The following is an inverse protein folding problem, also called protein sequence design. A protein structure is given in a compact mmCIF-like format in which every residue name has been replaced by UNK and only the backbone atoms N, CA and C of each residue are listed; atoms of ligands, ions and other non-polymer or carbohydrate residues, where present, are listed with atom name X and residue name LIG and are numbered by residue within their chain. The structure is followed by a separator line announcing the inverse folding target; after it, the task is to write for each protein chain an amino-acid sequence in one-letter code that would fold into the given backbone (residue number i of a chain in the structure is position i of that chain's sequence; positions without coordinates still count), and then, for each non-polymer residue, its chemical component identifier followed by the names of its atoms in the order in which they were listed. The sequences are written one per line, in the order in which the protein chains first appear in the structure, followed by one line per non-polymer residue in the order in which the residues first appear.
data_IF_858016136476
#
_entry.id   IF_858016136476
#
_cell.length_a   1.000
_cell.length_b   1.000
_cell.length_c   1.000
_cell.angle_alpha   90.00
_cell.angle_beta   90.00
_cell.angle_gamma   90.00
#
_symmetry.space_group_name_H-M   'P 1'
#
loop_
_entity.id
_entity.type
_entity.pdbx_description
1 polymer ?
#
# COMPACT_ATOMS: atom_id res chain seq x y z
N UNK A 1 13.88 6.28 -26.28
CA UNK A 1 13.82 5.34 -25.59
C UNK A 1 12.44 4.36 -25.45
N UNK A 2 13.09 3.11 -25.48
CA UNK A 2 11.59 2.08 -25.91
C UNK A 2 10.83 1.98 -24.57
N UNK A 3 9.89 1.18 -24.66
CA UNK A 3 9.09 1.44 -23.54
C UNK A 3 10.17 0.50 -21.88
N UNK A 4 10.87 -0.49 -22.83
CA UNK A 4 11.66 -1.27 -21.90
C UNK A 4 12.67 -0.37 -20.93
N UNK A 5 13.66 0.29 -21.31
CA UNK A 5 14.70 1.33 -21.11
C UNK A 5 13.93 2.22 -19.95
N UNK A 6 12.63 2.73 -20.44
CA UNK A 6 11.34 3.51 -19.81
C UNK A 6 11.53 2.77 -18.26
N UNK A 7 11.17 1.62 -18.26
CA UNK A 7 10.57 0.90 -17.06
C UNK A 7 11.73 0.70 -16.37
N UNK A 8 13.20 0.00 -16.90
CA UNK A 8 14.19 0.10 -16.14
C UNK A 8 14.76 1.45 -15.36
N UNK A 9 14.46 2.62 -15.93
CA UNK A 9 14.56 4.18 -15.27
C UNK A 9 13.53 4.01 -14.17
N UNK A 10 12.74 3.21 -13.93
CA UNK A 10 11.65 3.74 -12.90
C UNK A 10 12.24 3.08 -11.38
N UNK A 11 11.53 3.94 -10.64
CA UNK A 11 12.49 3.77 -8.22
C UNK A 11 11.75 2.49 -8.86
N UNK A 12 12.95 1.07 -8.23
CA UNK A 12 13.40 0.04 -7.52
C UNK A 12 11.93 -0.97 -7.43
N UNK A 13 11.36 -0.02 -6.44
CA UNK A 13 10.16 -0.42 -6.26
C UNK A 13 8.71 -0.89 -7.32
N UNK A 14 9.31 -0.20 -8.37
CA UNK A 14 8.42 -0.36 -9.42
C UNK A 14 9.31 -0.91 -10.84
N UNK A 15 9.85 -0.90 -10.93
CA UNK A 15 10.63 -1.82 -11.98
C UNK A 15 10.96 -2.74 -11.96
N UNK A 16 10.99 -3.27 -9.85
CA UNK A 16 11.18 -4.64 -9.79
C UNK A 16 9.95 -5.34 -9.87
N UNK A 17 8.66 -5.11 -9.86
CA UNK A 17 7.13 -5.27 -9.31
C UNK A 17 6.78 -5.08 -11.01
N UNK A 18 6.94 -5.40 -11.59
CA UNK A 18 6.26 -4.66 -13.21
C UNK A 18 5.20 -5.55 -13.39
N UNK A 19 5.66 -6.97 -12.85
CA UNK A 19 4.19 -7.95 -13.05
C UNK A 19 3.23 -7.86 -12.36
N UNK A 20 3.32 -7.88 -10.76
CA UNK A 20 2.21 -7.69 -10.18
C UNK A 20 1.44 -5.99 -10.33
N UNK A 21 2.28 -5.09 -11.30
CA UNK A 21 1.27 -3.96 -11.72
C UNK A 21 1.59 -4.01 -12.65
N UNK A 22 1.43 -4.57 -13.70
CA UNK A 22 0.29 -4.97 -14.89
C UNK A 22 -0.76 -5.39 -14.38
N UNK A 23 -0.96 -6.78 -13.56
CA UNK A 23 -2.17 -6.37 -12.89
C UNK A 23 -3.22 -5.38 -12.68
N UNK A 24 -2.73 -4.33 -12.78
CA UNK A 24 -3.33 -3.24 -11.77
C UNK A 24 -3.74 -1.84 -13.21
N UNK A 25 -2.26 -2.20 -13.93
CA UNK A 25 -2.42 -0.70 -14.91
C UNK A 25 -3.08 -1.58 -16.29
N UNK A 26 -2.69 -2.64 -16.73
CA UNK A 26 -3.19 -3.73 -17.69
C UNK A 26 -1.74 -3.29 -18.72
N UNK A 27 -1.07 -2.15 -19.00
CA UNK A 27 -0.25 -2.15 -19.75
C UNK A 27 1.02 -1.61 -19.37
N UNK A 28 2.68 -1.55 -20.03
CA UNK A 28 3.20 -1.45 -19.47
C UNK A 28 3.30 0.98 -19.80
N UNK A 29 2.53 1.06 -20.53
CA UNK A 29 2.52 2.53 -20.93
C UNK A 29 1.26 2.80 -19.77
N UNK A 30 -0.25 2.44 -19.30
CA UNK A 30 -0.21 3.13 -18.71
C UNK A 30 0.19 3.14 -17.08
N UNK A 31 0.91 2.06 -16.94
CA UNK A 31 1.70 2.24 -15.77
C UNK A 31 2.51 3.37 -15.69
N UNK A 32 3.28 3.49 -17.06
CA UNK A 32 4.37 4.68 -17.34
C UNK A 32 3.46 6.38 -17.20
N UNK A 33 2.72 6.41 -17.45
CA UNK A 33 1.61 7.01 -17.24
C UNK A 33 1.25 7.78 -16.10
N UNK A 34 0.94 6.90 -15.33
CA UNK A 34 -0.10 6.92 -13.92
C UNK A 34 0.65 6.43 -12.91
N UNK A 35 2.03 6.16 -12.44
CA UNK A 35 2.38 5.01 -11.62
C UNK A 35 3.02 6.51 -10.62
N UNK A 36 3.09 7.96 -10.53
CA UNK A 36 3.09 8.73 -9.87
C UNK A 36 2.01 9.48 -9.22
N UNK A 37 0.91 9.23 -9.87
CA UNK A 37 -0.31 9.87 -9.35
C UNK A 37 -1.03 8.59 -8.35
N UNK A 38 -0.94 7.33 -9.22
CA UNK A 38 -2.31 6.41 -9.12
C UNK A 38 -1.01 5.38 -7.43
N UNK A 39 0.13 4.94 -7.19
CA UNK A 39 0.54 4.57 -6.63
C UNK A 39 1.32 5.44 -5.43
N UNK A 40 1.03 5.02 -4.04
CA UNK A 40 1.72 5.74 -2.91
C UNK A 40 2.22 4.58 -1.75
N UNK A 41 3.86 4.89 -1.85
CA UNK A 41 4.39 3.71 -1.00
C UNK A 41 4.68 4.11 0.37
N UNK A 42 3.78 3.00 1.44
CA UNK A 42 3.80 3.32 2.56
C UNK A 42 6.25 2.33 2.94
N UNK A 43 6.71 3.59 2.90
CA UNK A 43 7.96 2.77 3.32
C UNK A 43 8.27 2.36 5.35
N UNK A 44 8.91 1.59 5.44
CA UNK A 44 9.05 0.35 6.52
C UNK A 44 8.11 -0.20 7.31
N UNK A 45 6.86 -1.02 6.30
CA UNK A 45 5.82 -1.37 6.25
C UNK A 45 5.83 -2.80 5.54
N UNK A 46 6.88 -3.93 6.74
CA UNK A 46 7.59 -4.81 6.33
C UNK A 46 6.66 -6.12 5.96
N UNK A 47 5.46 -6.31 6.71
CA UNK A 47 4.63 -7.26 7.18
C UNK A 47 3.17 -6.61 7.72
N UNK A 48 1.82 -7.71 7.90
CA UNK A 48 0.98 -7.06 7.97
C UNK A 48 0.60 -6.46 9.45
N UNK A 49 1.70 -7.11 10.14
CA UNK A 49 1.81 -5.95 11.77
C UNK A 49 2.06 -5.08 11.81
N UNK A 50 2.79 -4.52 10.90
CA UNK A 50 2.93 -2.88 10.68
C UNK A 50 2.59 -2.41 10.11
N UNK A 51 1.60 -2.66 8.77
CA UNK A 51 0.54 -2.08 8.20
C UNK A 51 -1.04 -2.39 9.02
N UNK A 52 -1.25 -2.79 10.15
CA UNK A 52 -2.17 -2.41 10.76
C UNK A 52 -1.61 -1.69 11.86
N UNK A 53 -0.16 -1.79 12.56
CA UNK A 53 -0.39 -0.36 13.40
C UNK A 53 -0.18 0.86 12.29
N UNK A 54 0.62 0.92 11.10
CA UNK A 54 0.33 2.47 11.09
C UNK A 54 -1.53 2.69 10.51
N UNK A 55 -2.43 1.79 10.17
CA UNK A 55 -3.34 2.36 9.58
C UNK A 55 -4.31 2.46 11.28
N UNK A 56 -4.04 2.07 12.03
CA UNK A 56 -4.47 1.86 13.64
C UNK A 56 -4.10 3.51 14.17
N UNK A 57 -2.78 3.75 13.47
CA UNK A 57 -1.95 5.28 14.04
C UNK A 57 -2.43 6.56 13.48
N UNK A 58 -2.52 6.35 12.44
CA UNK A 58 -3.29 7.15 10.76
C UNK A 58 -4.74 7.57 10.49
N UNK A 59 -5.10 6.65 11.14
CA UNK A 59 -6.62 6.74 10.66
C UNK A 59 -8.06 6.99 12.06
N UNK A 60 -7.99 7.96 12.58
CA UNK A 60 -8.86 8.85 13.69
C UNK A 60 -9.76 8.17 13.71
N UNK A 61 -10.73 7.92 13.12
CA UNK A 61 -12.17 7.05 12.95
C UNK A 61 -11.82 5.63 13.74
N UNK A 62 -11.12 5.05 13.78
CA UNK A 62 -10.49 3.34 14.10
C UNK A 62 -10.61 4.03 16.25
N UNK A 63 -10.10 4.72 16.48
CA UNK A 63 -10.22 5.73 17.25
C UNK A 63 -11.29 6.06 18.41
N UNK A 64 -12.27 5.78 17.31
CA UNK A 64 -13.58 7.17 18.25
C UNK A 64 -14.43 6.39 19.14
N UNK A 65 -14.05 5.63 19.72
CA UNK A 65 -14.65 4.67 20.71
C UNK A 65 -14.10 5.31 22.17
N UNK A 66 -15.12 6.24 23.19
CA UNK A 66 -14.57 6.27 24.41
C UNK A 66 -14.62 5.65 25.64
N UNK A 67 -13.53 5.59 26.04
CA UNK A 67 -13.17 4.70 27.77
C UNK A 67 -12.14 3.71 27.21
N UNK A 68 -11.04 3.45 27.45
CA UNK A 68 -9.96 2.67 27.53
C UNK A 68 -8.74 2.24 26.45
N UNK A 69 -9.02 3.25 25.57
CA UNK A 69 -8.00 3.03 24.28
C UNK A 69 -6.63 2.74 24.97
N UNK A 70 -5.58 3.04 26.10
CA UNK A 70 -4.60 3.21 26.32
C UNK A 70 -4.28 1.15 27.10
N UNK A 71 -5.87 0.61 27.31
CA UNK A 71 -5.83 -0.87 27.50
C UNK A 71 -6.25 -1.41 26.03
N UNK A 72 -7.48 -0.81 25.14
CA UNK A 72 -7.83 -1.97 24.12
C UNK A 72 -6.54 -1.66 23.11
N UNK A 73 -6.11 -0.83 22.48
CA UNK A 73 -4.41 -1.45 22.03
C UNK A 73 -3.49 -2.45 22.19
N UNK A 74 -3.78 -2.98 23.24
CA UNK A 74 -2.98 -4.38 23.18
C UNK A 74 -3.95 -5.42 23.15
N UNK A 75 -5.20 -5.16 22.88
CA UNK A 75 -6.08 -6.51 22.34
C UNK A 75 -6.10 -6.15 20.80
N UNK A 76 -5.79 -4.89 19.93
CA UNK A 76 -6.06 -5.10 18.77
C UNK A 76 -4.94 -6.44 18.01
N UNK A 77 -5.74 -6.89 17.11
CA UNK A 77 -5.06 -7.44 16.26
C UNK A 77 -4.42 -7.12 15.32
N UNK A 78 -3.20 -6.81 15.53
CA UNK A 78 -3.00 -5.62 14.23
C UNK A 78 -2.35 -6.65 13.22
N UNK A 79 -2.03 -7.78 13.02
CA UNK A 79 -1.63 -8.76 12.08
C UNK A 79 -3.32 -8.77 11.03
N UNK A 80 -4.10 -8.96 11.91
CA UNK A 80 -5.60 -9.31 11.28
C UNK A 80 -5.89 -7.98 10.01
N UNK A 81 -5.82 -6.86 11.28
CA UNK A 81 -6.34 -5.60 11.03
C UNK A 81 -5.18 -5.11 9.50
N UNK A 82 -4.02 -5.30 9.34
CA UNK A 82 -3.52 -4.77 8.46
C UNK A 82 -3.52 -5.86 6.75
N UNK A 83 -3.95 -7.67 7.45
CA UNK A 83 -4.00 -8.42 6.46
C UNK A 83 -5.41 -8.45 5.61
N UNK A 84 -6.32 -7.61 6.46
CA UNK A 84 -7.92 -7.11 5.69
C UNK A 84 -7.67 -6.04 5.00
N UNK A 85 -6.61 -4.76 5.04
CA UNK A 85 -5.95 -3.28 4.55
C UNK A 85 -4.85 -3.96 3.13
N UNK A 86 -4.37 -5.19 3.19
CA UNK A 86 -3.80 -6.00 2.27
C UNK A 86 -4.82 -6.36 1.10
N UNK A 87 -5.58 -6.92 1.72
CA UNK A 87 -6.76 -8.38 0.82
C UNK A 87 -7.54 -7.28 0.23
N UNK A 88 -8.19 -5.94 0.61
CA UNK A 88 -9.07 -5.18 0.45
C UNK A 88 -8.55 -3.72 -0.92
N UNK A 89 -7.21 -3.31 -0.53
CA UNK A 89 -6.98 -2.25 -0.97
C UNK A 89 -6.00 -2.17 -1.80
N UNK A 90 -6.14 -2.74 -3.01
CA UNK A 90 -5.41 -2.98 -3.85
C UNK A 90 -3.28 -2.90 -3.92
N UNK A 91 -3.37 -3.07 -2.53
CA UNK A 91 -1.72 -3.05 -2.23
C UNK A 91 -0.95 -4.64 -2.36
N UNK A 92 0.15 -4.43 -2.16
CA UNK A 92 1.13 -5.50 -1.96
C UNK A 92 2.48 -4.74 -1.59
N UNK A 93 3.25 -5.92 -0.85
CA UNK A 93 4.62 -5.88 -0.26
C UNK A 93 5.59 -5.89 -1.71
N UNK A 94 6.37 -4.61 -1.07
CA UNK A 94 7.67 -5.07 -1.91
C UNK A 94 9.30 -4.55 -1.10
N UNK A 95 10.41 -4.40 -1.67
CA UNK A 95 11.56 -5.03 -0.84
C UNK A 95 11.62 -3.37 0.05
N UNK A 96 10.89 -2.14 -0.51
CA UNK A 96 11.13 -0.68 0.39
C UNK A 96 9.75 -0.22 0.87
N UNK A 97 8.60 -1.55 1.37
CA UNK A 97 7.61 -1.40 2.24
C UNK A 97 5.93 -2.49 1.59
N UNK A 98 5.43 -1.10 1.99
CA UNK A 98 4.06 -1.61 1.38
C UNK A 98 3.22 -0.68 -0.04
N UNK A 99 3.52 -1.24 -1.03
CA UNK A 99 3.08 -0.31 -2.22
C UNK A 99 1.39 -0.45 -2.57
N UNK A 100 0.53 0.74 -2.23
CA UNK A 100 -0.76 0.53 -2.51
C UNK A 100 -1.21 1.42 -4.11
N UNK A 101 -1.78 0.74 -4.44
CA UNK A 101 -2.89 1.64 -5.50
C UNK A 101 -4.06 2.66 -4.87
N UNK A 102 -3.87 3.95 -5.11
CA UNK A 102 -5.32 5.10 -5.12
C UNK A 102 -5.77 5.44 -6.41
N UNK A 103 -5.13 5.09 -7.58
CA UNK A 103 -5.75 5.48 -8.31
C UNK A 103 -7.75 5.30 -8.70
N UNK A 104 -8.16 6.00 -9.28
CA UNK A 104 -10.13 5.89 -9.12
C UNK A 104 -10.45 6.29 -8.31
N UNK A 105 -9.97 6.63 -6.83
CA UNK A 105 -11.03 7.43 -5.95
C UNK A 105 -11.30 6.58 -4.92
N UNK A 106 -11.26 5.43 -4.57
CA UNK A 106 -11.31 4.84 -3.20
C UNK A 106 -10.05 5.53 -2.19
N UNK A 107 -10.90 6.51 -1.86
CA UNK A 107 -10.36 6.48 -0.59
C UNK A 107 -11.20 6.20 0.84
N UNK A 108 -10.68 5.69 1.98
CA UNK A 108 -11.60 5.18 2.77
C UNK A 108 -11.30 6.24 3.79
#
# INVERSE_FOLDING_TARGET
MNTEEMIDELPKYISKNVDELLGIFGTKEMLLEHWKSDLVLYQGIDNDWDLGVYVFENYPEIKDVQIGWNFLSEYIDFQALGRDVEMNGYGFYVDEGFLKYVGGGLEW
#
